data_IF_067655327696
#
_entry.id   IF_067655327696
#
_cell.length_a   1.000
_cell.length_b   1.000
_cell.length_c   1.000
_cell.angle_alpha   90.00
_cell.angle_beta   90.00
_cell.angle_gamma   90.00
#
_symmetry.space_group_name_H-M   'P 1'
#
loop_
_entity.id
_entity.type
_entity.pdbx_description
1 polymer ?
#
# COMPACT_ATOMS: atom_id res chain seq x y z
N UNK A 1 5.03 13.96 -0.36
CA UNK A 1 4.18 13.99 -1.17
C UNK A 1 3.36 14.90 -1.02
N UNK A 2 2.78 15.81 -2.23
CA UNK A 2 2.04 16.88 -1.92
C UNK A 2 0.49 16.81 -1.68
N UNK A 3 0.44 15.32 -1.49
CA UNK A 3 -1.47 14.52 -1.35
C UNK A 3 -1.28 14.29 -0.13
N UNK A 4 -0.58 14.56 0.70
CA UNK A 4 -0.33 14.43 2.24
C UNK A 4 -0.91 15.38 3.14
N UNK A 5 -1.98 15.56 3.82
CA UNK A 5 -2.67 16.22 4.51
C UNK A 5 -1.85 17.23 5.26
N UNK A 6 -0.65 17.18 5.55
CA UNK A 6 0.59 17.50 6.42
C UNK A 6 2.10 17.51 5.25
N UNK A 7 2.69 18.47 5.60
CA UNK A 7 3.78 18.32 5.07
C UNK A 7 5.03 17.49 5.55
N UNK A 8 5.52 16.21 4.84
CA UNK A 8 6.22 15.57 5.10
C UNK A 8 7.31 15.77 5.77
N UNK A 9 8.01 16.79 5.29
CA UNK A 9 9.49 17.87 5.64
C UNK A 9 9.30 17.56 7.14
N UNK A 10 7.87 18.60 7.19
CA UNK A 10 7.35 18.76 8.94
C UNK A 10 7.33 17.48 10.13
N UNK A 11 6.53 16.23 9.11
CA UNK A 11 6.01 15.34 9.81
C UNK A 11 6.32 14.21 9.08
N UNK A 12 7.43 13.35 9.31
CA UNK A 12 7.76 12.20 8.38
C UNK A 12 7.01 10.71 8.81
N UNK A 13 6.05 10.80 9.23
CA UNK A 13 5.13 10.10 9.62
C UNK A 13 3.67 10.04 8.95
N UNK A 14 3.77 11.20 8.34
CA UNK A 14 2.53 11.62 7.90
C UNK A 14 1.64 10.90 6.75
N UNK A 15 2.25 9.79 5.83
CA UNK A 15 2.37 8.74 5.28
C UNK A 15 1.54 7.83 6.10
N UNK A 16 2.12 7.33 7.04
CA UNK A 16 1.25 6.17 8.15
C UNK A 16 0.10 6.68 8.41
N UNK A 17 0.13 7.77 9.02
CA UNK A 17 -0.97 8.54 9.44
C UNK A 17 -2.39 8.40 8.26
N UNK A 18 -2.13 8.87 7.33
CA UNK A 18 -2.50 8.69 5.56
C UNK A 18 -3.31 7.35 5.83
N UNK A 19 -2.17 6.07 5.52
CA UNK A 19 -2.27 4.83 5.92
C UNK A 19 -3.73 4.64 6.40
N UNK A 20 -3.80 4.67 7.81
CA UNK A 20 -4.50 4.33 8.93
C UNK A 20 -5.63 5.07 8.86
N UNK A 21 -5.66 6.46 8.45
CA UNK A 21 -6.95 7.24 8.46
C UNK A 21 -7.72 6.12 6.97
N UNK A 22 -7.21 5.60 6.07
CA UNK A 22 -8.18 4.90 4.82
C UNK A 22 -8.37 3.24 5.94
N UNK A 23 -7.25 2.73 6.53
CA UNK A 23 -7.36 1.42 6.96
C UNK A 23 -8.62 1.35 7.95
N UNK A 24 -8.88 2.87 8.73
CA UNK A 24 -10.06 2.70 9.96
C UNK A 24 -11.16 3.29 8.77
N UNK A 25 -11.15 3.97 7.79
CA UNK A 25 -12.74 4.62 7.11
C UNK A 25 -12.88 3.04 6.26
N UNK A 26 -12.45 1.99 5.96
CA UNK A 26 -12.29 0.87 5.39
C UNK A 26 -12.97 -0.42 6.29
N UNK A 27 -12.49 -0.40 7.78
CA UNK A 27 -12.56 -0.80 8.90
C UNK A 27 -14.36 -0.96 8.94
N UNK A 28 -14.76 0.38 8.80
CA UNK A 28 -15.91 1.10 9.20
C UNK A 28 -16.91 0.54 8.55
N UNK A 29 -16.67 0.75 6.98
CA UNK A 29 -17.70 0.70 5.79
C UNK A 29 -17.51 -0.79 5.78
N UNK A 30 -16.67 -1.86 6.18
CA UNK A 30 -17.15 -3.49 6.92
C UNK A 30 -17.57 -3.65 7.46
N UNK A 31 -18.21 -2.50 8.55
CA UNK A 31 -19.21 -3.21 9.69
C UNK A 31 -18.63 -3.39 10.78
N UNK A 32 -17.35 -3.00 11.11
CA UNK A 32 -16.90 -3.06 11.83
C UNK A 32 -16.66 -4.33 12.69
N UNK A 33 -16.31 -4.98 11.71
CA UNK A 33 -15.86 -6.91 12.08
C UNK A 33 -14.88 -7.41 11.64
N UNK A 34 -13.47 -6.79 10.36
CA UNK A 34 -13.27 -7.06 10.24
C UNK A 34 -13.40 -8.18 8.93
N UNK A 35 -14.86 -7.88 8.96
CA UNK A 35 -15.32 -8.10 7.18
C UNK A 35 -14.94 -6.80 6.17
N UNK A 36 -14.15 -7.42 4.61
CA UNK A 36 -13.42 -6.14 4.06
C UNK A 36 -15.06 -5.55 3.11
N UNK A 37 -14.65 -4.37 3.56
CA UNK A 37 -15.54 -3.21 2.28
C UNK A 37 -15.81 -4.28 1.00
N UNK A 38 -16.31 -4.26 0.20
CA UNK A 38 -16.58 -4.58 -1.42
C UNK A 38 -17.66 -3.49 -1.93
N UNK A 39 -17.38 -3.94 -3.33
CA UNK A 39 -18.55 -3.38 -4.43
C UNK A 39 -18.08 -3.88 -5.78
N UNK A 40 -19.42 -4.25 -6.33
CA UNK A 40 -19.41 -4.86 -7.42
C UNK A 40 -18.71 -3.26 -8.86
N UNK A 41 -18.22 -4.43 -9.70
CA UNK A 41 -17.34 -2.97 -10.59
C UNK A 41 -18.06 -2.08 -11.29
N UNK A 42 -19.16 -3.01 -11.94
CA UNK A 42 -20.10 -2.14 -12.62
C UNK A 42 -20.61 -1.15 -11.68
N UNK A 43 -21.17 -1.78 -10.35
CA UNK A 43 -22.08 -0.33 -9.57
C UNK A 43 -20.76 0.51 -9.15
N UNK A 44 -19.61 -0.05 -8.90
CA UNK A 44 -18.44 1.36 -8.87
C UNK A 44 -18.36 2.25 -9.96
N UNK A 45 -18.45 2.13 -10.85
CA UNK A 45 -18.37 2.49 -12.24
C UNK A 45 -19.76 3.32 -12.61
N UNK A 46 -20.65 2.88 -12.19
CA UNK A 46 -22.05 3.65 -12.30
C UNK A 46 -21.97 4.81 -11.05
N UNK A 47 -21.15 4.47 -10.00
CA UNK A 47 -21.31 5.44 -8.78
C UNK A 47 -22.00 5.35 -7.97
N UNK A 48 -22.45 3.80 -7.81
CA UNK A 48 -23.42 3.68 -6.81
C UNK A 48 -23.30 2.37 -6.13
N UNK A 49 -23.56 2.19 -4.67
CA UNK A 49 -23.52 1.37 -3.52
C UNK A 49 -23.89 -0.37 -4.11
N UNK A 50 -23.12 -0.95 -4.39
CA UNK A 50 -23.57 -2.50 -3.98
C UNK A 50 -23.96 -3.12 -3.00
N UNK A 51 -25.32 -3.41 -2.92
CA UNK A 51 -26.66 -4.41 -2.02
C UNK A 51 -26.24 -5.89 -1.79
N UNK A 52 -25.57 -6.71 -2.70
CA UNK A 52 -25.22 -8.02 -2.92
C UNK A 52 -24.25 -8.38 -3.85
N UNK A 53 -23.73 -9.84 -3.75
CA UNK A 53 -22.62 -10.43 -4.33
C UNK A 53 -23.36 -10.89 -5.78
N UNK A 54 -22.85 -11.57 -6.74
CA UNK A 54 -23.55 -12.29 -7.83
C UNK A 54 -22.39 -13.32 -8.08
N UNK A 55 -22.50 -13.21 -9.79
CA UNK A 55 -21.40 -14.69 -9.87
C UNK A 55 -20.06 -14.72 -9.23
N UNK A 56 -19.19 -13.70 -8.95
CA UNK A 56 -18.19 -14.26 -8.58
C UNK A 56 -17.83 -13.66 -7.31
N UNK A 57 -17.54 -14.85 -6.07
CA UNK A 57 -17.53 -15.31 -5.21
C UNK A 57 -16.02 -14.57 -4.46
N UNK A 58 -15.93 -13.74 -3.04
CA UNK A 58 -15.06 -13.32 -2.84
C UNK A 58 -14.19 -14.23 -2.13
N UNK A 59 -12.96 -14.15 -2.21
CA UNK A 59 -11.31 -14.84 -1.44
C UNK A 59 -11.54 -14.62 -0.35
N UNK A 60 -11.41 -13.33 0.03
CA UNK A 60 -10.72 -13.05 1.01
C UNK A 60 -11.97 -13.11 2.50
N UNK A 61 -11.10 -13.61 3.69
CA UNK A 61 -11.35 -13.99 5.00
C UNK A 61 -11.22 -12.81 5.93
N UNK A 62 -11.86 -13.09 6.88
CA UNK A 62 -13.71 -13.80 7.02
C UNK A 62 -14.47 -13.28 6.14
N UNK A 63 -14.32 -12.56 5.02
CA UNK A 63 -15.39 -12.27 3.96
C UNK A 63 -16.09 -10.31 4.10
N UNK A 64 -16.92 -10.17 3.02
CA UNK A 64 -17.09 -9.23 2.55
C UNK A 64 -18.43 -8.47 2.94
N UNK A 65 -18.20 -7.47 2.77
CA UNK A 65 -19.75 -6.42 3.24
C UNK A 65 -20.00 -5.66 2.23
N UNK A 66 -20.64 -5.63 1.41
CA UNK A 66 -20.81 -5.28 0.06
C UNK A 66 -21.50 -3.34 0.48
N UNK A 67 -21.03 -2.43 0.02
CA UNK A 67 -20.74 -1.14 0.33
C UNK A 67 -20.60 -0.50 -0.75
N UNK A 68 -20.15 1.22 -0.88
CA UNK A 68 -19.64 2.01 -1.31
C UNK A 68 -18.64 2.18 -1.01
N UNK A 69 -17.30 1.73 -2.21
CA UNK A 69 -16.00 1.78 -2.07
C UNK A 69 -15.32 3.37 -1.92
N UNK A 70 -16.44 4.14 -2.14
CA UNK A 70 -15.78 5.68 -2.22
C UNK A 70 -15.65 6.59 -0.69
N UNK A 71 -16.21 5.44 -0.07
CA UNK A 71 -15.76 5.59 1.29
C UNK A 71 -14.36 5.34 1.98
N UNK A 72 -13.76 4.61 1.68
CA UNK A 72 -12.62 3.98 1.79
C UNK A 72 -11.27 4.35 1.01
N UNK A 73 -11.35 5.76 -0.02
CA UNK A 73 -10.75 5.96 -0.49
C UNK A 73 -10.59 7.49 -0.97
N UNK A 74 -9.07 8.32 -1.35
CA UNK A 74 -9.65 9.86 -1.34
C UNK A 74 -10.72 9.79 -2.87
N UNK A 75 -11.34 10.84 -3.14
CA UNK A 75 -12.00 11.36 -4.00
C UNK A 75 -10.97 10.96 -5.26
N UNK A 76 -9.57 11.76 -5.49
CA UNK A 76 -8.96 11.35 -6.84
C UNK A 76 -8.68 10.10 -7.20
N UNK A 77 -8.23 9.16 -6.14
CA UNK A 77 -7.51 8.00 -6.50
C UNK A 77 -9.19 7.31 -7.01
N UNK A 78 -10.17 7.13 -6.37
CA UNK A 78 -11.28 6.96 -6.96
C UNK A 78 -11.71 6.97 -8.48
N UNK A 79 -11.80 8.46 -8.76
CA UNK A 79 -11.76 8.89 -9.82
C UNK A 79 -11.10 8.54 -11.38
N UNK A 80 -9.37 8.31 -10.53
CA UNK A 80 -8.85 7.69 -11.84
C UNK A 80 -8.97 6.25 -11.74
N UNK A 81 -9.51 5.15 -10.73
CA UNK A 81 -9.56 3.94 -10.67
C UNK A 81 -10.64 3.75 -11.49
N UNK A 82 -11.48 4.55 -11.79
CA UNK A 82 -12.58 4.49 -12.39
C UNK A 82 -12.35 4.98 -14.39
N UNK A 83 -11.48 5.78 -14.47
CA UNK A 83 -11.29 5.90 -15.85
C UNK A 83 -9.97 4.51 -15.98
N UNK A 84 -9.32 4.04 -15.49
CA UNK A 84 -8.64 3.14 -15.51
C UNK A 84 -9.11 1.94 -15.46
N UNK A 85 -9.95 1.39 -14.91
CA UNK A 85 -10.84 0.55 -14.73
C UNK A 85 -11.78 0.24 -16.30
N UNK A 86 -12.48 1.05 -16.74
CA UNK A 86 -12.47 1.65 -17.92
C UNK A 86 -11.91 1.49 -19.29
N UNK A 87 -10.82 1.84 -18.94
CA UNK A 87 -9.69 1.52 -19.91
C UNK A 87 -9.05 -0.11 -20.13
N UNK A 88 -8.76 -0.43 -19.83
CA UNK A 88 -8.65 -2.07 -19.00
C UNK A 88 -9.39 -2.92 -19.83
N UNK A 89 -10.60 -2.48 -19.39
CA UNK A 89 -11.96 -3.17 -20.32
C UNK A 89 -12.51 -2.87 -21.53
N UNK A 90 -11.37 -2.05 -22.20
CA UNK A 90 -11.56 -2.05 -23.43
C UNK A 90 -10.28 -2.99 -23.99
N UNK A 91 -9.54 -3.22 -23.45
CA UNK A 91 -7.97 -3.67 -23.90
C UNK A 91 -7.75 -5.04 -23.69
N UNK A 92 -8.57 -5.41 -22.69
CA UNK A 92 -8.83 -6.86 -21.79
C UNK A 92 -10.19 -7.48 -21.90
N UNK A 93 -10.37 -8.16 -22.43
CA UNK A 93 -12.08 -8.86 -22.81
C UNK A 93 -12.49 -9.49 -21.61
N UNK A 94 -13.24 -9.11 -20.81
CA UNK A 94 -13.94 -9.45 -19.33
C UNK A 94 -13.40 -8.46 -18.33
N UNK A 95 -12.29 -7.87 -18.04
CA UNK A 95 -11.65 -6.98 -16.87
C UNK A 95 -12.58 -6.07 -16.31
N UNK A 96 -13.28 -5.46 -17.31
CA UNK A 96 -14.95 -4.54 -17.18
C UNK A 96 -16.24 -5.33 -16.51
N UNK A 97 -16.07 -6.68 -16.27
CA UNK A 97 -17.18 -7.37 -15.83
C UNK A 97 -18.20 -7.18 -14.82
N UNK A 98 -19.36 -6.47 -15.11
CA UNK A 98 -20.09 -5.75 -14.08
C UNK A 98 -20.38 -6.70 -12.47
N UNK A 99 -20.45 -7.96 -12.70
CA UNK A 99 -20.23 -8.48 -11.80
C UNK A 99 -18.98 -9.00 -10.85
N UNK A 100 -17.62 -8.56 -11.22
CA UNK A 100 -16.46 -8.68 -10.69
C UNK A 100 -16.91 -7.90 -9.49
N UNK A 101 -15.95 -8.45 -8.61
CA UNK A 101 -16.01 -7.78 -6.98
C UNK A 101 -14.55 -7.28 -7.04
N UNK A 102 -14.82 -6.07 -6.63
CA UNK A 102 -13.71 -4.99 -5.66
C UNK A 102 -13.75 -5.05 -4.30
N UNK A 103 -12.91 -5.44 -3.59
CA UNK A 103 -12.68 -5.93 -2.28
C UNK A 103 -11.15 -5.13 -1.47
N UNK A 104 -11.97 -4.27 -0.50
CA UNK A 104 -10.87 -3.53 0.77
C UNK A 104 -10.31 -2.23 -0.24
N UNK A 105 -9.02 -1.94 1.04
CA UNK A 105 -8.70 -1.11 0.72
C UNK A 105 -6.73 -1.56 0.76
N UNK A 106 -5.93 -1.53 -0.20
CA UNK A 106 -4.28 -1.85 -0.53
C UNK A 106 -3.32 -0.80 -0.17
N UNK A 107 -3.21 -0.61 1.00
CA UNK A 107 -2.94 0.80 1.80
C UNK A 107 -1.20 0.57 2.12
N UNK A 108 -1.05 -0.55 1.67
CA UNK A 108 0.45 -0.74 2.01
C UNK A 108 1.52 -1.69 1.02
N UNK A 109 1.19 -0.63 -0.43
CA UNK A 109 2.35 -1.34 -1.54
C UNK A 109 4.01 -0.76 -1.17
N UNK A 110 3.97 -0.24 -0.32
CA UNK A 110 5.59 0.31 0.27
C UNK A 110 5.70 1.01 0.79
N UNK A 111 6.94 1.19 1.46
CA UNK A 111 6.94 2.01 2.83
C UNK A 111 6.51 3.16 2.62
N UNK A 112 5.60 3.93 3.60
CA UNK A 112 5.38 5.53 3.63
C UNK A 112 6.59 6.23 4.24
N UNK A 113 7.94 5.60 4.65
CA UNK A 113 8.75 6.59 5.25
C UNK A 113 10.22 5.99 4.61
N UNK A 114 11.14 7.02 4.42
CA UNK A 114 12.42 6.53 3.76
C UNK A 114 13.52 7.05 5.19
N UNK A 115 14.18 5.90 5.49
CA UNK A 115 14.88 6.09 6.64
C UNK A 115 16.24 5.88 5.95
N UNK A 116 16.95 7.22 5.98
CA UNK A 116 18.00 7.60 5.04
C UNK A 116 19.09 7.06 5.40
N UNK A 117 20.18 6.82 4.39
CA UNK A 117 21.41 5.89 4.62
C UNK A 117 22.31 6.34 3.72
N UNK A 118 23.93 6.31 4.16
CA UNK A 118 24.87 6.73 3.16
C UNK A 118 25.07 6.19 2.16
N UNK A 119 26.57 5.82 1.38
CA UNK A 119 27.01 4.94 0.48
C UNK A 119 27.48 3.91 1.20
N UNK A 120 28.09 4.20 2.70
CA UNK A 120 28.69 3.41 3.62
C UNK A 120 26.88 2.32 4.03
N UNK A 121 26.17 2.55 4.08
CA UNK A 121 24.62 1.89 4.10
C UNK A 121 24.44 2.42 6.18
N UNK A 122 24.85 3.50 6.07
CA UNK A 122 24.57 3.84 7.69
C UNK A 122 23.99 4.52 7.68
N UNK A 123 22.74 4.82 8.97
CA UNK A 123 22.22 6.03 8.96
C UNK A 123 23.29 7.02 8.86
N UNK A 124 22.35 8.39 8.26
CA UNK A 124 23.27 9.69 8.65
C UNK A 124 23.33 9.97 9.58
N UNK A 125 23.01 10.36 10.48
CA UNK A 125 23.00 10.46 12.11
C UNK A 125 23.04 9.79 12.85
N UNK A 126 23.13 8.30 12.62
CA UNK A 126 23.28 7.28 14.07
C UNK A 126 24.68 6.28 13.18
N UNK A 127 25.53 6.07 13.71
CA UNK A 127 26.41 5.29 13.07
C UNK A 127 26.34 3.97 13.77
N UNK A 128 26.69 2.93 13.12
CA UNK A 128 26.61 1.66 13.45
C UNK A 128 25.00 0.81 13.04
N UNK A 129 24.02 2.16 12.41
CA UNK A 129 22.30 1.70 12.91
C UNK A 129 22.58 1.46 10.90
N UNK A 130 22.64 0.77 10.40
CA UNK A 130 21.94 0.18 8.98
C UNK A 130 20.63 0.35 8.61
N UNK A 131 19.91 1.03 7.78
CA UNK A 131 18.41 0.63 7.87
C UNK A 131 18.36 0.46 6.23
N UNK A 132 17.50 -0.93 6.48
CA UNK A 132 17.58 -2.24 5.33
C UNK A 132 16.36 -1.91 4.87
N UNK A 133 16.09 -3.04 3.61
CA UNK A 133 14.67 -3.55 3.10
C UNK A 133 13.76 -2.77 2.57
N UNK A 134 12.45 -3.07 2.47
CA UNK A 134 11.23 -2.56 2.10
C UNK A 134 11.37 -1.46 3.49
N UNK A 135 10.92 -1.98 4.79
CA UNK A 135 10.45 -0.95 5.87
C UNK A 135 11.29 0.24 5.64
N UNK A 136 12.95 0.20 5.70
CA UNK A 136 13.89 1.26 5.05
C UNK A 136 13.26 2.30 4.02
N UNK A 137 12.39 1.70 2.69
CA UNK A 137 12.20 1.99 1.39
C UNK A 137 13.21 1.95 0.84
N UNK A 138 14.04 1.06 0.94
CA UNK A 138 15.33 0.40 -0.21
C UNK A 138 14.98 -0.44 -1.28
N UNK A 139 13.60 -1.25 -1.08
CA UNK A 139 13.15 -2.37 -1.76
C UNK A 139 11.99 -2.45 -1.64
N UNK A 140 10.93 -3.51 -3.27
CA UNK A 140 9.74 -3.16 -3.07
C UNK A 140 8.95 -4.79 -3.53
N UNK A 141 9.86 -5.71 -2.50
CA UNK A 141 9.53 -6.69 -3.25
C UNK A 141 10.50 -8.07 -2.47
N UNK A 142 10.19 -8.96 -2.60
CA UNK A 142 11.18 -10.17 -1.82
C UNK A 142 12.62 -10.11 -2.52
N UNK A 143 12.65 -10.21 -3.80
CA UNK A 143 14.12 -10.14 -4.17
C UNK A 143 14.80 -9.23 -3.78
N UNK A 144 14.65 -8.30 -4.34
CA UNK A 144 14.70 -6.74 -4.15
C UNK A 144 15.49 -6.55 -2.78
N UNK A 145 14.48 -7.11 -1.62
CA UNK A 145 14.74 -6.58 -0.18
C UNK A 145 16.13 -7.68 0.15
N UNK A 146 15.74 -9.08 -0.44
CA UNK A 146 17.07 -10.19 -0.19
C UNK A 146 18.66 -9.57 -1.10
N UNK A 147 18.34 -8.93 -2.05
CA UNK A 147 19.36 -8.16 -2.57
C UNK A 147 20.11 -6.95 -1.63
N UNK A 148 18.89 -6.06 -1.13
CA UNK A 148 19.68 -5.06 -0.20
C UNK A 148 20.30 -5.98 0.92
N UNK A 149 19.52 -6.51 1.64
CA UNK A 149 19.94 -7.40 3.11
C UNK A 149 21.13 -7.80 2.91
N UNK A 150 21.80 -8.45 1.66
CA UNK A 150 22.82 -9.39 1.37
C UNK A 150 23.96 -7.98 1.10
N UNK A 151 23.77 -6.87 0.41
CA UNK A 151 24.50 -6.02 0.29
C UNK A 151 24.99 -5.24 2.07
N UNK A 152 23.93 -4.88 2.79
CA UNK A 152 23.54 -4.60 4.48
C UNK A 152 24.81 -5.57 4.70
N UNK A 153 24.77 -6.69 5.23
CA UNK A 153 25.41 -8.00 5.51
C UNK A 153 26.77 -7.33 4.94
N UNK A 154 27.03 -7.04 3.66
CA UNK A 154 28.93 -7.07 3.38
C UNK A 154 29.05 -5.48 4.01
N UNK A 155 28.41 -4.85 3.91
CA UNK A 155 28.91 -3.39 4.51
C UNK A 155 28.87 -3.84 6.00
N UNK A 156 27.93 -4.30 6.85
CA UNK A 156 28.32 -4.53 7.98
C UNK A 156 30.00 -5.19 8.82
N UNK A 157 29.84 -6.07 7.93
CA UNK A 157 31.41 -7.56 7.55
C UNK A 157 32.21 -6.54 7.44
N UNK A 158 32.42 -5.87 6.54
CA UNK A 158 33.58 -4.84 6.49
C UNK A 158 33.39 -3.86 7.19
N UNK A 159 32.65 -2.83 7.74
CA UNK A 159 32.77 -2.27 9.23
C UNK A 159 33.39 -2.90 10.23
N UNK A 160 32.75 -4.11 10.50
CA UNK A 160 33.50 -4.40 11.90
C UNK A 160 34.98 -4.93 11.70
N UNK A 161 35.39 -5.22 10.18
CA UNK A 161 36.70 -6.17 10.22
C UNK A 161 37.56 -4.54 10.21
N UNK A 162 37.40 -3.56 9.69
CA UNK A 162 38.33 -2.71 9.45
C UNK A 162 38.13 -1.78 11.21
N UNK A 163 37.47 -1.79 11.78
CA UNK A 163 37.30 -1.70 13.15
C UNK A 163 38.26 -2.43 14.07
N UNK A 164 37.99 -3.94 13.93
CA UNK A 164 39.27 -5.04 15.01
C UNK A 164 40.59 -4.74 13.95
N UNK A 165 41.03 -3.71 13.02
CA UNK A 165 42.17 -3.66 12.55
C UNK A 165 43.49 -2.47 12.83
N UNK A 166 42.32 -1.27 13.90
CA UNK A 166 42.09 -0.27 14.30
C UNK A 166 43.17 -0.17 15.44
#
# INVERSE_FOLDING_TARGET
PEDFPEDVRINPLAGIAFQRHWEEQAYIAGGSSWMAPAQLLGDFLANRPSTELRSVTPSYRPGVTMTDLNLCLPDYATTAMREALAAFGRQIPGYAMDDAVMTGVETRTSSPIRMTRGADFQSLNVKGLYPAGEGAGYAGGILSASVDGIKIAEAVALSATARLAA
#
